data_IF_875493723712
#
_entry.id   IF_875493723712
#
_cell.length_a   1.000
_cell.length_b   1.000
_cell.length_c   1.000
_cell.angle_alpha   90.00
_cell.angle_beta   90.00
_cell.angle_gamma   90.00
#
_symmetry.space_group_name_H-M   'P 1'
#
loop_
_entity.id
_entity.type
_entity.pdbx_description
1 polymer ?
#
# COMPACT_ATOMS: atom_id res chain seq x y z
N UNK A 1 -20.68 20.27 12.51
CA UNK A 1 -19.31 19.40 12.52
C UNK A 1 -19.35 18.06 12.94
N UNK A 2 -19.07 17.06 12.43
CA UNK A 2 -19.49 15.64 13.13
C UNK A 2 -17.98 15.54 13.67
N UNK A 3 -18.13 15.08 14.65
CA UNK A 3 -17.13 14.90 15.82
C UNK A 3 -15.88 13.99 15.06
N UNK A 4 -15.14 14.79 14.69
CA UNK A 4 -13.94 13.71 14.42
C UNK A 4 -13.67 12.62 15.09
N UNK A 5 -13.77 12.47 16.29
CA UNK A 5 -13.12 11.73 17.09
C UNK A 5 -13.49 10.66 17.24
N UNK A 6 -14.97 10.53 16.71
CA UNK A 6 -15.99 9.63 16.66
C UNK A 6 -16.06 8.45 15.12
N UNK A 7 -15.00 8.98 14.29
CA UNK A 7 -14.55 8.00 13.14
C UNK A 7 -13.88 7.20 13.70
N UNK A 8 -14.30 5.62 12.97
CA UNK A 8 -13.56 4.82 13.55
C UNK A 8 -11.77 4.89 13.32
N UNK A 9 -11.11 4.79 14.80
CA UNK A 9 -10.25 4.86 14.92
C UNK A 9 -9.61 3.88 13.94
N UNK A 10 -8.56 3.65 12.79
CA UNK A 10 -7.66 3.24 12.37
C UNK A 10 -6.32 2.74 13.40
N UNK A 11 -5.67 2.17 13.08
CA UNK A 11 -3.91 2.03 13.13
C UNK A 11 -3.52 3.55 13.60
N UNK A 12 -3.06 2.94 15.05
CA UNK A 12 -2.65 4.37 15.66
C UNK A 12 -0.94 4.74 14.86
N UNK A 13 -1.29 6.48 14.93
CA UNK A 13 0.28 6.89 14.22
C UNK A 13 1.19 7.05 15.84
N UNK A 14 2.39 6.56 15.41
CA UNK A 14 3.45 6.78 16.04
C UNK A 14 4.63 7.86 15.37
N UNK A 15 5.25 8.36 16.64
CA UNK A 15 6.56 9.08 15.99
C UNK A 15 7.72 8.23 16.40
N UNK A 16 9.04 8.33 15.33
CA UNK A 16 10.30 7.93 15.52
C UNK A 16 10.90 8.92 15.20
N UNK A 17 12.25 9.02 16.00
CA UNK A 17 12.69 10.06 15.81
C UNK A 17 14.46 9.67 15.35
N UNK A 18 14.72 10.42 14.40
CA UNK A 18 16.26 9.82 13.57
C UNK A 18 17.29 11.26 13.75
N UNK A 19 18.29 10.80 14.17
CA UNK A 19 19.64 11.65 14.09
C UNK A 19 20.19 11.23 12.35
N UNK A 20 20.18 11.93 11.42
CA UNK A 20 20.99 11.97 9.99
C UNK A 20 22.16 12.66 10.44
N UNK A 21 23.34 11.95 10.14
CA UNK A 21 24.78 12.76 9.60
C UNK A 21 25.37 12.37 8.55
N UNK A 22 24.99 13.97 8.01
CA UNK A 22 25.71 14.66 6.85
C UNK A 22 27.26 14.95 6.86
N UNK A 23 27.48 15.70 5.80
CA UNK A 23 28.42 16.75 5.54
C UNK A 23 27.97 18.33 6.05
N UNK A 24 26.95 18.74 6.58
CA UNK A 24 25.98 20.18 7.04
C UNK A 24 26.40 19.65 8.28
N UNK A 25 26.29 18.93 9.27
CA UNK A 25 26.35 18.23 10.78
C UNK A 25 25.18 17.16 11.14
N UNK A 26 24.32 17.03 11.62
CA UNK A 26 23.40 16.34 12.59
C UNK A 26 22.05 17.40 12.52
N UNK A 27 21.26 16.40 11.44
CA UNK A 27 19.93 16.53 11.08
C UNK A 27 18.88 15.90 12.08
N UNK A 28 17.99 16.48 12.61
CA UNK A 28 17.41 15.46 14.00
C UNK A 28 15.69 15.63 12.71
N UNK A 29 14.86 14.27 12.92
CA UNK A 29 14.01 13.98 11.77
C UNK A 29 13.03 13.23 12.36
N UNK A 30 11.52 13.91 12.32
CA UNK A 30 10.54 12.95 12.68
C UNK A 30 9.80 12.35 11.53
N UNK A 31 9.89 10.79 11.83
CA UNK A 31 8.73 9.73 10.79
C UNK A 31 7.94 9.47 11.33
N UNK A 32 6.68 9.97 11.38
CA UNK A 32 5.29 9.39 11.62
C UNK A 32 5.07 8.26 11.26
N UNK A 33 4.47 7.28 11.46
CA UNK A 33 4.71 5.86 11.15
C UNK A 33 3.13 5.05 11.72
N UNK A 34 2.88 4.05 11.27
CA UNK A 34 1.71 2.90 11.69
C UNK A 34 2.58 2.11 11.66
N UNK A 35 1.90 0.70 12.61
CA UNK A 35 2.45 -0.58 12.72
C UNK A 35 1.83 -0.97 11.12
N UNK A 36 2.82 -2.24 10.55
CA UNK A 36 2.15 -2.23 9.08
C UNK A 36 1.61 -2.98 8.97
N UNK A 37 1.71 -3.87 9.98
CA UNK A 37 0.67 -5.30 10.41
C UNK A 37 -0.27 -5.22 10.49
N UNK A 38 -0.78 -3.76 11.84
CA UNK A 38 -2.15 -3.45 12.29
C UNK A 38 -2.79 -2.80 10.81
N UNK A 39 -2.14 -2.12 9.85
CA UNK A 39 -2.41 -1.09 8.69
C UNK A 39 -3.22 -2.41 7.73
N UNK A 40 -2.37 -3.60 7.57
CA UNK A 40 -2.39 -4.56 6.26
C UNK A 40 -4.08 -5.24 7.07
N UNK A 41 -3.89 -5.32 7.75
CA UNK A 41 -5.22 -6.10 8.94
C UNK A 41 -6.70 -5.00 8.71
N UNK A 42 -6.08 -3.84 9.03
CA UNK A 42 -7.34 -2.72 8.92
C UNK A 42 -7.82 -2.76 7.08
N UNK A 43 -6.77 -3.15 6.46
CA UNK A 43 -7.12 -3.10 5.02
C UNK A 43 -7.64 -3.85 4.60
N UNK A 44 -7.57 -5.27 4.88
CA UNK A 44 -8.55 -6.33 4.59
C UNK A 44 -9.52 -6.66 5.55
N UNK A 45 -9.62 -5.74 6.45
CA UNK A 45 -10.56 -6.07 7.55
C UNK A 45 -12.08 -4.81 6.83
N UNK A 46 -11.36 -3.99 5.83
CA UNK A 46 -12.80 -3.40 5.08
C UNK A 46 -14.22 -4.18 4.68
N UNK A 47 -15.13 -4.16 5.46
CA UNK A 47 -16.37 -4.87 5.70
C UNK A 47 -17.03 -4.52 4.27
N UNK A 48 -17.16 -3.26 4.27
CA UNK A 48 -17.58 -2.51 2.69
C UNK A 48 -17.47 -3.09 1.50
N UNK A 49 -16.01 -3.23 1.76
CA UNK A 49 -15.13 -3.83 0.36
C UNK A 49 -15.06 -5.74 0.43
N UNK A 50 -15.75 -5.93 1.22
CA UNK A 50 -15.55 -7.63 1.15
C UNK A 50 -15.71 -8.41 -0.53
N UNK A 51 -16.49 -7.76 -0.90
CA UNK A 51 -16.93 -8.07 -2.39
C UNK A 51 -15.86 -7.70 -3.42
N UNK A 52 -14.77 -6.93 -3.15
CA UNK A 52 -14.25 -6.32 -3.93
C UNK A 52 -12.64 -6.99 -4.15
N UNK A 53 -12.44 -7.69 -3.01
CA UNK A 53 -10.59 -8.54 -3.04
C UNK A 53 -10.66 -9.40 -3.67
N UNK A 54 -9.34 -9.04 -4.47
CA UNK A 54 -9.59 -10.35 -5.50
C UNK A 54 -7.98 -11.07 -4.88
N UNK A 55 -8.08 -12.18 -4.13
CA UNK A 55 -6.95 -12.93 -4.06
C UNK A 55 -6.11 -13.93 -5.00
N UNK A 56 -7.05 -14.64 -5.90
CA UNK A 56 -6.66 -15.51 -7.28
C UNK A 56 -6.20 -14.50 -8.07
N UNK A 57 -5.21 -15.32 -8.57
CA UNK A 57 -4.19 -14.94 -10.33
C UNK A 57 -5.48 -15.07 -10.91
N UNK A 58 -5.74 -14.36 -12.43
CA UNK A 58 -5.99 -14.63 -13.62
C UNK A 58 -5.13 -14.31 -14.64
N UNK A 59 -5.39 -14.94 -15.54
CA UNK A 59 -4.72 -14.88 -16.58
C UNK A 59 -6.12 -14.34 -18.06
N UNK A 60 -5.64 -13.18 -18.69
CA UNK A 60 -6.73 -12.24 -19.73
C UNK A 60 -6.02 -12.55 -21.05
N UNK A 61 -6.94 -13.00 -21.49
CA UNK A 61 -6.41 -12.93 -23.32
C UNK A 61 -7.62 -12.14 -24.35
N UNK A 62 -7.03 -11.55 -25.16
CA UNK A 62 -7.68 -10.93 -25.85
C UNK A 62 -8.40 -11.93 -27.23
N UNK A 63 -7.93 -13.16 -27.25
CA UNK A 63 -7.89 -14.42 -28.44
C UNK A 63 -8.19 -15.14 -27.44
N UNK A 64 -9.13 -16.10 -28.45
CA UNK A 64 -9.33 -17.55 -27.62
C UNK A 64 -8.55 -18.89 -27.37
N UNK A 65 -7.28 -18.28 -28.43
CA UNK A 65 -6.07 -18.88 -28.75
C UNK A 65 -5.07 -19.08 -27.73
N UNK A 66 -5.46 -18.01 -26.77
CA UNK A 66 -4.96 -17.23 -25.59
C UNK A 66 -3.65 -16.82 -25.89
N UNK A 67 -3.58 -16.08 -27.34
CA UNK A 67 -2.34 -15.04 -27.55
C UNK A 67 -2.66 -13.51 -27.34
N UNK A 68 -2.05 -12.63 -27.28
CA UNK A 68 -1.85 -11.55 -26.52
C UNK A 68 -2.26 -11.70 -25.49
N UNK A 69 -1.40 -11.73 -24.34
CA UNK A 69 -1.68 -11.49 -23.01
C UNK A 69 -2.14 -9.96 -22.61
N UNK A 70 -3.02 -9.94 -21.68
CA UNK A 70 -3.24 -8.41 -21.37
C UNK A 70 -3.07 -8.24 -19.63
N UNK A 71 -2.31 -7.06 -19.15
CA UNK A 71 -2.33 -6.69 -17.99
C UNK A 71 -2.86 -5.69 -17.38
N UNK A 72 -3.28 -5.82 -16.48
CA UNK A 72 -4.91 -4.57 -16.13
C UNK A 72 -4.85 -4.44 -14.73
N UNK A 73 -4.68 -5.10 -13.90
CA UNK A 73 -4.55 -5.51 -12.40
C UNK A 73 -4.06 -6.32 -12.29
N UNK A 74 -3.15 -6.14 -10.31
CA UNK A 74 -2.17 -6.82 -9.63
C UNK A 74 -2.17 -8.08 -10.17
N UNK A 75 -4.07 -8.73 -10.12
CA UNK A 75 -3.91 -10.07 -10.00
C UNK A 75 -3.53 -10.85 -11.72
N UNK A 76 -4.00 -9.89 -12.42
CA UNK A 76 -3.41 -10.58 -13.84
C UNK A 76 -1.68 -11.00 -14.12
N UNK A 77 -1.06 -10.17 -13.25
CA UNK A 77 0.37 -10.07 -13.72
C UNK A 77 0.93 -11.30 -13.78
N UNK A 78 1.76 -11.90 -14.69
CA UNK A 78 2.68 -13.37 -14.10
C UNK A 78 3.16 -14.04 -12.55
N UNK A 79 3.55 -12.36 -12.22
CA UNK A 79 4.05 -12.20 -10.67
C UNK A 79 3.47 -12.91 -9.92
N UNK A 80 2.49 -12.51 -10.04
CA UNK A 80 1.11 -13.34 -9.04
C UNK A 80 0.68 -14.52 -8.94
N UNK A 81 0.63 -15.42 -10.16
CA UNK A 81 0.66 -16.52 -10.18
C UNK A 81 1.46 -17.36 -10.00
N UNK A 82 3.45 -16.94 -10.30
CA UNK A 82 4.47 -17.65 -9.84
C UNK A 82 4.78 -17.55 -8.04
N UNK A 83 4.26 -16.85 -7.73
CA UNK A 83 4.05 -16.39 -6.09
C UNK A 83 2.84 -17.85 -5.64
N UNK A 84 1.86 -17.39 -6.33
CA UNK A 84 0.57 -18.54 -5.88
C UNK A 84 1.34 -19.86 -6.19
N UNK A 85 2.00 -19.98 -7.25
CA UNK A 85 2.27 -22.00 -7.30
C UNK A 85 4.02 -22.06 -5.95
N UNK A 86 4.45 -21.03 -5.79
CA UNK A 86 5.27 -21.46 -4.60
C UNK A 86 4.57 -21.72 -3.38
N UNK A 87 3.80 -21.24 -3.13
CA UNK A 87 2.65 -21.60 -1.87
C UNK A 87 2.16 -23.01 -2.11
N UNK A 88 2.79 -23.59 -0.74
CA UNK A 88 2.32 -25.26 -0.88
C UNK A 88 1.22 -25.38 0.06
N UNK A 89 0.28 -24.72 1.34
CA UNK A 89 -0.40 -24.26 1.65
C UNK A 89 -1.54 -24.11 0.58
N UNK A 90 -2.67 -25.27 0.83
CA UNK A 90 -4.23 -25.11 -0.33
C UNK A 90 -4.91 -23.88 0.51
N UNK A 91 -4.88 -23.69 0.96
CA UNK A 91 -5.71 -22.20 1.75
C UNK A 91 -5.10 -21.10 2.22
N UNK A 92 -3.68 -21.28 1.33
CA UNK A 92 -3.30 -19.94 1.87
C UNK A 92 -3.31 -19.13 0.52
N UNK A 93 -3.52 -17.36 0.95
CA UNK A 93 -3.99 -16.36 -0.15
C UNK A 93 -2.83 -15.25 0.09
N UNK A 94 -2.45 -14.82 -1.74
CA UNK A 94 -1.54 -13.65 -1.77
C UNK A 94 -2.08 -12.74 -1.39
N UNK A 95 -1.78 -11.95 -0.18
CA UNK A 95 -1.99 -10.77 0.15
C UNK A 95 -0.61 -9.59 -0.54
N UNK A 96 -0.96 -8.34 -1.58
CA UNK A 96 0.26 -7.82 -1.95
C UNK A 96 -0.38 -6.29 -1.44
N UNK A 97 0.88 -5.47 -0.86
CA UNK A 97 0.85 -4.32 -0.95
C UNK A 97 1.87 -3.69 -1.59
N UNK A 98 1.53 -2.41 -1.98
CA UNK A 98 1.71 -1.09 -2.68
C UNK A 98 2.66 -0.26 -1.68
N UNK A 99 4.00 0.19 -1.80
CA UNK A 99 4.46 1.42 -0.93
C UNK A 99 4.72 2.16 -2.01
N UNK A 100 4.56 3.88 -2.07
CA UNK A 100 4.32 5.30 -2.49
C UNK A 100 4.99 5.78 -1.78
N UNK A 101 5.85 6.74 -2.34
CA UNK A 101 6.54 7.71 -1.96
C UNK A 101 6.77 8.91 -2.45
N UNK A 102 6.36 9.75 -2.58
CA UNK A 102 6.26 11.47 -3.59
C UNK A 102 6.97 12.53 -2.20
N UNK A 103 8.13 13.27 -2.71
CA UNK A 103 8.83 14.34 -1.89
C UNK A 103 7.32 15.56 -2.70
N UNK A 104 6.96 15.91 -1.00
CA UNK A 104 5.76 17.11 -1.57
C UNK A 104 6.31 18.22 -0.49
N UNK A 105 6.59 19.61 -0.88
CA UNK A 105 6.95 20.53 -0.38
C UNK A 105 6.09 21.17 0.33
N UNK A 106 6.25 21.04 1.78
CA UNK A 106 5.20 22.41 2.54
C UNK A 106 5.35 23.47 2.55
N UNK A 107 5.46 24.31 2.18
CA UNK A 107 6.00 25.66 1.90
C UNK A 107 6.89 26.65 1.18
N UNK A 108 6.09 27.04 0.39
CA UNK A 108 6.89 27.44 -0.99
C UNK A 108 7.36 28.83 -1.01
N UNK A 109 7.23 29.63 0.06
CA UNK A 109 7.49 30.97 0.47
C UNK A 109 8.57 31.12 1.73
N UNK A 110 8.58 29.99 3.19
CA UNK A 110 9.17 30.78 4.10
C UNK A 110 10.01 28.84 4.91
N UNK A 111 11.84 28.62 4.71
CA UNK A 111 12.00 27.77 5.17
C UNK A 111 12.24 26.09 4.46
N UNK A 112 11.68 26.42 3.04
CA UNK A 112 12.21 25.08 2.31
C UNK A 112 12.16 23.70 2.51
N UNK A 113 10.88 23.44 3.88
CA UNK A 113 10.24 22.54 4.30
C UNK A 113 9.90 21.60 3.58
N UNK A 114 10.44 19.96 2.89
CA UNK A 114 9.77 18.83 2.63
C UNK A 114 9.30 17.94 3.17
N UNK A 115 8.46 17.23 2.81
CA UNK A 115 7.21 15.93 3.03
C UNK A 115 7.78 14.68 2.17
N UNK A 116 7.85 13.91 2.82
CA UNK A 116 7.75 12.76 2.14
C UNK A 116 7.07 11.18 2.57
N UNK A 117 5.87 12.03 2.29
CA UNK A 117 4.59 11.07 2.71
C UNK A 117 5.08 9.62 2.11
N UNK A 118 4.59 8.60 2.73
CA UNK A 118 4.69 7.06 2.41
C UNK A 118 3.15 6.91 2.18
N UNK A 119 2.79 6.39 1.42
CA UNK A 119 1.25 5.88 1.07
C UNK A 119 1.27 4.35 0.95
N UNK A 120 0.62 3.82 1.81
CA UNK A 120 0.45 1.79 1.81
C UNK A 120 -0.95 1.98 1.01
N UNK A 121 -1.06 0.92 -0.02
CA UNK A 121 -2.28 0.01 -0.18
C UNK A 121 -2.46 -1.05 -0.47
N UNK A 122 -3.30 -2.17 -0.62
CA UNK A 122 -2.87 -3.51 -0.99
C UNK A 122 -3.60 -3.25 -2.60
N UNK A 123 -3.16 -4.14 -3.36
CA UNK A 123 -2.96 -4.66 -4.92
C UNK A 123 -4.00 -5.86 -4.90
N UNK A 124 -4.79 -5.97 -3.81
CA UNK A 124 -6.15 -7.14 -4.11
C UNK A 124 -6.96 -6.51 -3.87
N UNK A 125 -7.19 -5.32 -4.47
CA UNK A 125 -8.25 -4.29 -4.53
C UNK A 125 -8.19 -3.25 -6.06
N UNK A 126 -8.87 -3.66 -6.76
CA UNK A 126 -9.05 -2.95 -8.22
C UNK A 126 -8.73 -1.41 -8.00
N UNK A 127 -7.83 -1.28 -9.19
CA UNK A 127 -7.02 -0.17 -8.75
C UNK A 127 -8.00 1.43 -9.10
N UNK A 128 -9.24 1.43 -9.40
CA UNK A 128 -10.22 2.49 -9.33
C UNK A 128 -10.83 2.59 -8.03
N UNK A 129 -10.46 1.87 -6.67
CA UNK A 129 -11.32 1.85 -5.30
C UNK A 129 -10.21 2.29 -4.83
#
# INVERSE_FOLDING_TARGET
MKDVDKLPRRTKWEPKYYELKGPKGVEKVIFWCRNMADVFWDLFGILALKDKYHFRPEQHYMKRDKTNRQYGEAWSAEQWWNIQLKIKDCFATVGQYVIATNQTPLTGFCGSKKAHPVYFTIANLPKHI
#
